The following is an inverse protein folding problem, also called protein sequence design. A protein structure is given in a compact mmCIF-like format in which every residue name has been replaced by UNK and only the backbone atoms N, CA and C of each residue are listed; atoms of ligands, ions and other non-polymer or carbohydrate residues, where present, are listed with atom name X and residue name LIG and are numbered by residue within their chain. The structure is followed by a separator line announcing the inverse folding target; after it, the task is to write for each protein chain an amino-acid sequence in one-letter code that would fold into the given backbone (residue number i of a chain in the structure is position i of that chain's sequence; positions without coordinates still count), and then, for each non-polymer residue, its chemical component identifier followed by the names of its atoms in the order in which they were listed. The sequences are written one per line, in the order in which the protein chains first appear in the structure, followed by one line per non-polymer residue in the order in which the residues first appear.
data_IF_094949227951
#
_entry.id   IF_094949227951
#
_cell.length_a   1.000
_cell.length_b   1.000
_cell.length_c   1.000
_cell.angle_alpha   90.00
_cell.angle_beta   90.00
_cell.angle_gamma   90.00
#
_symmetry.space_group_name_H-M   'P 1'
#
loop_
_entity.id
_entity.type
_entity.pdbx_description
1 polymer ?
#
# COMPACT_ATOMS: atom_id res chain seq x y z
N UNK A 1 -58.18 -5.15 -11.38
CA UNK A 1 -56.84 -6.31 -10.66
C UNK A 1 -57.38 -5.99 -9.45
N UNK A 2 -58.03 -7.41 -8.70
CA UNK A 2 -58.23 -7.14 -7.12
C UNK A 2 -56.87 -7.13 -6.29
N UNK A 3 -56.76 -7.09 -5.35
CA UNK A 3 -55.49 -7.21 -4.24
C UNK A 3 -54.47 -8.08 -4.12
N UNK A 4 -55.61 -8.89 -4.04
CA UNK A 4 -54.96 -10.49 -3.89
C UNK A 4 -54.02 -10.21 -5.27
N UNK A 5 -54.53 -10.59 -6.46
CA UNK A 5 -53.39 -10.49 -7.56
C UNK A 5 -52.14 -9.62 -7.51
N UNK A 6 -52.36 -8.52 -7.07
CA UNK A 6 -51.11 -6.91 -7.02
C UNK A 6 -50.35 -7.87 -5.63
N UNK A 7 -50.49 -8.38 -4.52
CA UNK A 7 -49.90 -8.82 -3.77
C UNK A 7 -49.55 -10.82 -4.31
N UNK A 8 -49.98 -11.12 -4.74
CA UNK A 8 -48.84 -12.77 -5.48
C UNK A 8 -47.91 -12.04 -6.81
N UNK A 9 -48.50 -10.82 -7.62
CA UNK A 9 -46.93 -10.49 -8.39
C UNK A 9 -46.14 -9.94 -8.07
N UNK A 10 -46.64 -9.02 -6.67
CA UNK A 10 -45.24 -8.77 -6.19
C UNK A 10 -44.63 -9.67 -5.11
N UNK A 11 -45.13 -11.05 -4.40
CA UNK A 11 -44.54 -12.00 -3.96
C UNK A 11 -43.93 -12.84 -4.68
N UNK A 12 -44.31 -12.84 -6.40
CA UNK A 12 -43.73 -13.50 -7.64
C UNK A 12 -42.32 -13.08 -7.87
N UNK A 13 -42.24 -11.47 -8.06
CA UNK A 13 -41.17 -10.57 -8.00
C UNK A 13 -40.19 -10.51 -7.30
N UNK A 14 -40.12 -10.70 -6.09
CA UNK A 14 -39.20 -10.68 -4.89
C UNK A 14 -38.71 -11.99 -4.99
N UNK A 15 -39.68 -12.91 -5.23
CA UNK A 15 -38.98 -14.56 -5.43
C UNK A 15 -37.55 -14.80 -6.97
N UNK A 16 -38.06 -13.65 -7.45
CA UNK A 16 -37.13 -13.99 -8.88
C UNK A 16 -35.80 -13.23 -8.57
N UNK A 17 -36.15 -12.26 -8.18
CA UNK A 17 -35.29 -11.16 -7.57
C UNK A 17 -34.13 -11.53 -6.69
N UNK A 18 -34.49 -12.72 -5.57
CA UNK A 18 -33.75 -13.52 -4.51
C UNK A 18 -33.26 -14.61 -5.81
N UNK A 19 -33.43 -15.46 -6.61
CA UNK A 19 -32.73 -16.50 -6.84
C UNK A 19 -31.90 -15.62 -7.89
N UNK A 20 -32.41 -14.31 -8.92
CA UNK A 20 -31.43 -13.87 -9.76
C UNK A 20 -30.45 -13.29 -8.68
N UNK A 21 -29.85 -12.64 -7.52
CA UNK A 21 -29.03 -12.66 -6.75
C UNK A 21 -28.06 -14.00 -6.52
N UNK A 22 -28.96 -14.87 -5.51
CA UNK A 22 -28.13 -15.98 -5.53
C UNK A 22 -27.52 -16.67 -6.63
N UNK A 23 -27.93 -16.65 -7.77
CA UNK A 23 -26.94 -16.63 -9.38
C UNK A 23 -25.91 -16.13 -9.15
N UNK A 24 -26.16 -14.57 -9.33
CA UNK A 24 -25.11 -13.67 -9.27
C UNK A 24 -23.77 -14.20 -8.45
N UNK A 25 -24.12 -14.04 -7.07
CA UNK A 25 -23.17 -14.85 -5.87
C UNK A 25 -22.75 -16.10 -5.95
N UNK A 26 -23.45 -16.99 -6.82
CA UNK A 26 -22.66 -18.26 -6.98
C UNK A 26 -21.56 -18.29 -8.24
N UNK A 27 -22.07 -16.81 -9.07
CA UNK A 27 -21.28 -17.16 -10.70
C UNK A 27 -19.57 -16.79 -10.09
N UNK A 28 -19.93 -14.78 -8.90
CA UNK A 28 -19.39 -15.16 -8.66
C UNK A 28 -17.80 -15.42 -7.58
N UNK A 29 -18.70 -16.11 -7.13
CA UNK A 29 -17.46 -17.42 -6.37
C UNK A 29 -16.84 -18.65 -6.98
N UNK A 30 -17.71 -18.89 -8.26
CA UNK A 30 -17.03 -19.68 -9.30
C UNK A 30 -16.13 -19.30 -9.68
N UNK A 31 -16.23 -17.63 -10.36
CA UNK A 31 -14.77 -16.90 -11.01
C UNK A 31 -13.64 -16.62 -9.97
N UNK A 32 -13.68 -16.30 -8.79
CA UNK A 32 -12.68 -16.50 -8.12
C UNK A 32 -12.21 -17.69 -7.46
N UNK A 33 -12.79 -18.78 -7.55
CA UNK A 33 -12.05 -20.32 -7.18
C UNK A 33 -11.31 -21.08 -8.56
N UNK A 34 -11.84 -20.23 -9.89
CA UNK A 34 -10.94 -20.57 -11.11
C UNK A 34 -9.52 -19.61 -11.39
N UNK A 35 -9.06 -18.69 -10.38
CA UNK A 35 -7.96 -17.74 -10.84
C UNK A 35 -6.99 -18.07 -9.86
N UNK A 36 -6.41 -18.36 -9.36
CA UNK A 36 -5.40 -18.46 -8.49
C UNK A 36 -5.14 -19.98 -8.66
N UNK A 37 -4.50 -20.20 -9.70
CA UNK A 37 -3.35 -21.30 -9.46
C UNK A 37 -2.17 -20.25 -10.45
N UNK A 38 -1.45 -19.55 -10.19
CA UNK A 38 -0.07 -19.28 -10.64
C UNK A 38 0.85 -20.27 -10.28
N UNK A 39 0.99 -21.24 -10.57
CA UNK A 39 1.91 -22.48 -10.85
C UNK A 39 3.50 -21.62 -10.42
N UNK A 40 4.21 -22.09 -9.55
CA UNK A 40 5.71 -21.62 -9.21
C UNK A 40 6.13 -22.95 -9.52
N UNK A 41 6.79 -23.26 -10.41
CA UNK A 41 8.26 -23.46 -11.00
C UNK A 41 9.40 -23.22 -10.55
N UNK A 42 10.04 -23.50 -10.03
CA UNK A 42 10.93 -24.90 -9.60
C UNK A 42 12.43 -25.06 -9.52
N UNK A 43 13.25 -25.62 -9.02
CA UNK A 43 14.74 -25.76 -8.72
C UNK A 43 15.82 -24.35 -8.62
N UNK A 44 16.70 -24.65 -7.12
CA UNK A 44 17.17 -26.21 -6.90
C UNK A 44 18.05 -25.51 -5.75
N UNK A 45 18.14 -27.04 -4.36
CA UNK A 45 19.52 -27.18 -3.59
C UNK A 45 20.09 -26.28 -3.58
N UNK A 46 20.97 -26.10 -2.91
CA UNK A 46 22.41 -26.12 -2.32
C UNK A 46 22.26 -26.44 -1.01
N UNK A 47 22.94 -26.87 -0.25
CA UNK A 47 23.12 -27.39 1.09
C UNK A 47 24.58 -27.02 1.66
N UNK A 48 24.64 -26.73 2.64
CA UNK A 48 26.01 -26.06 3.05
C UNK A 48 25.87 -26.26 4.51
N UNK A 49 27.03 -26.95 5.44
CA UNK A 49 26.53 -27.67 6.65
C UNK A 49 28.10 -26.55 6.67
N UNK A 50 28.20 -26.57 8.75
CA UNK A 50 29.55 -26.51 9.51
C UNK A 50 29.44 -24.80 9.45
N UNK A 51 29.22 -24.95 11.03
CA UNK A 51 30.12 -25.42 12.40
C UNK A 51 31.80 -24.28 12.57
N UNK A 52 31.50 -23.64 13.85
CA UNK A 52 33.19 -23.38 13.81
C UNK A 52 33.10 -21.80 14.52
N UNK A 53 32.50 -21.93 16.34
CA UNK A 53 33.63 -21.83 17.09
C UNK A 53 34.01 -20.01 17.41
N UNK A 54 33.80 -19.52 18.53
CA UNK A 54 34.20 -18.68 18.88
C UNK A 54 35.75 -18.91 19.32
N UNK A 55 36.71 -17.47 19.29
CA UNK A 55 37.35 -17.18 20.47
C UNK A 55 36.82 -15.72 21.32
N UNK A 56 36.77 -16.25 22.87
CA UNK A 56 36.74 -15.51 23.83
C UNK A 56 38.36 -14.93 23.88
N UNK A 57 38.75 -13.22 23.70
CA UNK A 57 39.91 -12.78 24.63
C UNK A 57 40.13 -11.42 24.87
N UNK A 58 39.89 -11.29 26.24
CA UNK A 58 40.58 -10.01 26.75
C UNK A 58 40.00 -8.28 26.91
N UNK A 59 39.59 -7.96 27.73
CA UNK A 59 40.00 -7.04 28.10
C UNK A 59 41.68 -6.31 28.49
N UNK A 60 41.57 -4.87 28.65
CA UNK A 60 42.34 -4.60 29.08
C UNK A 60 41.40 -3.05 30.17
N UNK A 61 41.87 -2.76 31.30
CA UNK A 61 41.51 -1.67 32.24
C UNK A 61 42.22 -0.32 31.76
N UNK A 62 42.03 0.99 32.14
CA UNK A 62 42.61 1.87 32.45
C UNK A 62 42.90 3.46 31.35
N UNK A 63 43.29 4.28 31.80
CA UNK A 63 43.43 5.23 31.46
C UNK A 63 42.66 6.64 31.02
N UNK A 64 41.82 7.29 32.44
CA UNK A 64 41.65 8.69 32.12
C UNK A 64 42.83 9.95 31.57
N UNK A 65 42.42 10.27 30.25
CA UNK A 65 43.04 11.54 29.81
C UNK A 65 42.48 12.57 28.96
N UNK A 66 42.07 13.64 29.76
CA UNK A 66 41.82 14.81 29.88
C UNK A 66 42.28 15.49 28.71
N UNK A 67 42.25 15.58 27.37
CA UNK A 67 43.13 16.35 25.90
C UNK A 67 42.05 17.20 25.67
N UNK A 68 42.68 18.65 25.78
CA UNK A 68 42.04 19.93 25.19
C UNK A 68 42.12 19.73 23.86
N UNK A 69 40.92 19.56 23.09
CA UNK A 69 41.05 20.02 21.45
C UNK A 69 40.53 21.41 21.63
N UNK A 70 42.20 22.00 20.65
CA UNK A 70 41.73 23.27 20.01
C UNK A 70 40.53 22.74 18.99
N UNK A 71 40.03 23.95 18.97
CA UNK A 71 39.13 24.49 17.57
C UNK A 71 39.65 24.73 16.64
N UNK A 72 39.66 24.21 15.60
CA UNK A 72 40.50 25.33 14.69
C UNK A 72 39.22 25.41 13.68
N UNK A 73 38.63 26.69 13.40
CA UNK A 73 37.95 26.68 12.80
C UNK A 73 38.58 26.87 11.24
N UNK A 74 38.01 26.05 10.16
CA UNK A 74 38.78 25.58 9.09
C UNK A 74 37.07 26.50 8.06
N UNK A 75 37.28 26.80 7.40
CA UNK A 75 36.56 28.23 6.74
C UNK A 75 36.45 27.04 5.47
N UNK A 76 35.25 26.34 5.11
CA UNK A 76 35.36 25.57 4.16
C UNK A 76 34.50 26.70 3.25
N UNK A 77 35.01 26.88 1.81
CA UNK A 77 34.60 27.73 1.00
C UNK A 77 33.55 26.90 0.20
N UNK A 78 32.24 26.72 0.36
CA UNK A 78 31.40 25.60 -0.38
C UNK A 78 31.52 26.61 -1.77
N UNK A 79 31.95 25.98 -2.74
CA UNK A 79 31.41 26.10 -4.38
C UNK A 79 30.49 25.23 -4.65
N UNK A 80 29.24 26.10 -5.03
CA UNK A 80 28.01 25.70 -5.27
C UNK A 80 27.95 25.57 -7.12
N UNK A 81 28.44 24.13 -6.94
CA UNK A 81 28.51 23.52 -8.55
C UNK A 81 27.00 23.57 -8.89
N UNK A 82 26.56 24.66 -9.69
CA UNK A 82 25.12 24.62 -10.32
C UNK A 82 25.05 23.28 -10.77
N UNK A 83 24.46 21.80 -10.27
CA UNK A 83 24.38 20.64 -10.81
C UNK A 83 22.56 21.69 -12.14
N UNK A 84 22.88 21.19 -13.29
CA UNK A 84 22.15 22.04 -14.24
C UNK A 84 21.07 20.58 -14.03
N UNK A 85 19.53 20.39 -13.80
CA UNK A 85 18.90 19.93 -13.99
C UNK A 85 19.05 18.65 -15.56
N UNK A 86 19.70 17.14 -15.32
CA UNK A 86 19.66 16.51 -16.17
C UNK A 86 18.24 16.51 -17.19
N UNK A 87 18.23 17.00 -18.29
CA UNK A 87 16.76 16.77 -18.96
C UNK A 87 16.26 15.43 -19.10
N UNK A 88 15.57 15.02 -18.03
CA UNK A 88 15.01 13.57 -17.91
C UNK A 88 14.08 13.26 -19.56
N UNK A 89 14.91 12.71 -20.44
CA UNK A 89 14.00 12.21 -21.37
C UNK A 89 12.97 11.40 -20.90
N UNK A 90 12.14 11.66 -21.30
CA UNK A 90 10.90 10.91 -20.73
C UNK A 90 10.75 8.95 -21.62
N UNK A 91 11.59 8.01 -20.51
CA UNK A 91 11.64 6.44 -21.05
C UNK A 91 10.32 7.02 -21.25
N UNK A 92 9.58 6.64 -22.86
CA UNK A 92 8.31 5.85 -22.50
C UNK A 92 7.71 5.48 -21.94
N UNK A 93 6.73 5.98 -20.61
CA UNK A 93 5.32 5.41 -19.70
C UNK A 93 4.95 3.72 -20.52
N UNK A 94 5.78 3.53 -20.93
CA UNK A 94 5.27 1.95 -21.81
C UNK A 94 4.57 1.38 -20.93
N UNK A 95 3.15 1.42 -21.03
CA UNK A 95 2.09 0.77 -19.98
C UNK A 95 2.43 0.56 -18.87
N UNK A 96 1.68 1.68 -17.95
CA UNK A 96 0.78 1.67 -17.19
C UNK A 96 -0.71 1.70 -17.42
N UNK A 97 -1.09 0.61 -17.37
CA UNK A 97 -2.28 0.28 -17.72
C UNK A 97 -2.53 0.92 -15.85
N UNK A 98 -2.73 1.88 -15.91
CA UNK A 98 -3.44 2.23 -14.27
C UNK A 98 -4.60 2.07 -14.32
N UNK A 99 -5.13 0.47 -13.88
CA UNK A 99 -5.95 0.09 -13.87
C UNK A 99 -6.34 -1.00 -12.43
N UNK A 100 -7.51 -0.91 -12.04
CA UNK A 100 -7.36 -0.88 -10.80
C UNK A 100 -8.70 -1.32 -10.61
N UNK A 101 -8.90 -2.08 -9.35
CA UNK A 101 -10.57 -2.71 -9.06
C UNK A 101 -11.44 -1.31 -8.13
N UNK A 102 -12.29 -0.50 -8.87
CA UNK A 102 -13.31 0.00 -8.51
C UNK A 102 -14.25 -0.43 -8.16
N UNK A 103 -14.91 -0.66 -7.02
CA UNK A 103 -16.38 -1.51 -6.15
C UNK A 103 -15.82 -2.90 -7.19
N UNK A 104 -16.85 -3.37 -8.34
CA UNK A 104 -16.44 -4.65 -8.91
C UNK A 104 -16.44 -4.46 -10.09
N UNK A 105 -15.88 -3.33 -10.80
CA UNK A 105 -15.38 -3.23 -12.36
C UNK A 105 -13.55 -3.07 -12.07
N UNK A 106 -13.04 -3.46 -13.64
CA UNK A 106 -11.56 -3.12 -13.66
C UNK A 106 -12.08 -1.97 -14.40
N UNK A 107 -11.42 -1.01 -13.95
CA UNK A 107 -10.94 0.52 -14.37
C UNK A 107 -9.75 0.91 -14.84
N UNK A 108 -9.25 1.83 -15.77
CA UNK A 108 -8.32 2.17 -16.41
C UNK A 108 -8.09 3.75 -16.02
N UNK A 109 -7.25 4.39 -15.30
CA UNK A 109 -7.36 6.31 -15.46
C UNK A 109 -8.09 6.67 -14.41
N UNK A 110 -8.97 5.72 -13.69
CA UNK A 110 -9.20 6.12 -12.30
C UNK A 110 -8.61 7.40 -11.55
N UNK A 111 -8.62 8.36 -10.92
CA UNK A 111 -7.62 9.51 -10.27
C UNK A 111 -8.56 10.48 -9.31
N UNK A 112 -8.27 10.95 -8.29
CA UNK A 112 -8.69 11.75 -7.61
C UNK A 112 -9.09 12.97 -8.52
N UNK A 113 -10.17 13.45 -8.54
CA UNK A 113 -10.40 14.85 -9.11
C UNK A 113 -9.91 16.42 -8.41
N UNK A 114 -9.49 16.03 -6.99
CA UNK A 114 -8.66 16.98 -6.46
C UNK A 114 -7.13 16.62 -6.37
N UNK A 115 -6.45 17.58 -6.35
CA UNK A 115 -4.94 17.25 -6.03
C UNK A 115 -4.27 16.90 -4.93
N UNK A 116 -5.59 16.48 -3.85
CA UNK A 116 -5.54 16.15 -2.90
C UNK A 116 -6.65 15.28 -2.10
N UNK A 117 -6.52 14.19 -0.54
CA UNK A 117 -7.17 14.00 0.02
C UNK A 117 -6.87 14.01 1.68
N UNK A 118 -8.20 13.97 2.26
CA UNK A 118 -8.22 14.31 3.98
C UNK A 118 -8.10 12.86 4.26
N UNK A 119 -7.23 12.17 5.20
CA UNK A 119 -7.30 10.78 5.75
C UNK A 119 -7.11 10.65 6.74
N UNK A 120 -7.80 9.28 7.52
CA UNK A 120 -7.59 9.18 8.92
C UNK A 120 -6.79 8.18 9.13
N UNK A 121 -6.67 7.64 10.18
CA UNK A 121 -6.17 6.68 10.85
C UNK A 121 -7.17 5.92 12.16
N UNK A 122 -7.98 5.04 11.62
CA UNK A 122 -8.65 4.45 12.48
C UNK A 122 -7.95 3.17 13.23
N UNK A 123 -6.81 2.40 12.93
CA UNK A 123 -6.09 1.32 13.80
C UNK A 123 -6.44 1.11 15.19
N UNK A 124 -6.24 2.73 16.00
CA UNK A 124 -6.29 2.87 17.25
C UNK A 124 -4.75 2.53 17.65
N UNK A 125 -3.76 2.15 16.95
CA UNK A 125 -2.25 2.59 17.41
C UNK A 125 -1.61 3.32 17.64
N UNK A 126 -1.17 2.91 18.67
CA UNK A 126 -0.01 4.53 18.82
C UNK A 126 1.47 4.26 19.15
N UNK A 127 2.45 5.16 19.27
CA UNK A 127 3.55 5.05 19.42
C UNK A 127 4.14 4.55 17.73
N UNK A 128 5.34 3.69 18.03
CA UNK A 128 5.95 3.53 16.53
C UNK A 128 5.04 3.34 15.41
N UNK A 129 4.09 2.67 15.91
CA UNK A 129 3.39 2.32 14.65
C UNK A 129 2.19 2.92 13.71
N UNK A 130 1.57 4.23 14.85
CA UNK A 130 1.42 5.21 13.95
C UNK A 130 2.24 6.03 13.98
N UNK A 131 3.24 6.39 14.37
CA UNK A 131 4.25 7.01 13.45
C UNK A 131 4.96 6.84 12.26
N UNK A 132 4.43 5.41 11.53
CA UNK A 132 5.31 4.88 10.99
C UNK A 132 3.80 5.11 9.73
N UNK A 133 2.56 4.81 10.24
CA UNK A 133 1.20 5.26 9.21
C UNK A 133 1.27 6.60 8.74
N UNK A 134 1.31 7.22 9.53
CA UNK A 134 1.65 9.42 9.66
C UNK A 134 3.30 9.67 8.45
N UNK A 135 4.22 8.18 8.68
CA UNK A 135 5.30 8.42 7.88
C UNK A 135 5.04 7.92 6.31
N UNK A 136 4.33 7.22 6.46
CA UNK A 136 3.95 7.07 4.84
C UNK A 136 3.09 7.57 4.09
N UNK A 137 1.82 8.69 4.62
CA UNK A 137 1.48 9.61 4.41
C UNK A 137 2.39 10.46 3.65
N UNK A 138 3.60 11.17 4.54
CA UNK A 138 4.33 11.91 4.36
C UNK A 138 5.19 11.62 3.23
N UNK A 139 5.62 10.65 2.93
CA UNK A 139 6.59 9.98 1.75
C UNK A 139 5.75 10.52 0.48
N UNK A 140 4.49 10.33 0.29
CA UNK A 140 3.63 10.69 -1.17
C UNK A 140 3.83 12.11 -1.12
N UNK A 141 3.31 12.82 0.24
CA UNK A 141 3.20 14.09 0.04
C UNK A 141 4.80 14.55 -0.12
N UNK A 142 6.11 13.88 0.11
CA UNK A 142 7.42 14.57 -0.60
C UNK A 142 7.60 14.27 -1.91
N UNK A 143 6.34 13.49 -2.92
CA UNK A 143 7.08 14.19 -4.31
C UNK A 143 6.68 15.36 -4.80
N UNK A 144 7.14 16.16 -5.75
CA UNK A 144 6.61 17.25 -5.78
C UNK A 144 5.47 17.72 -6.72
N UNK A 145 4.70 18.72 -7.09
CA UNK A 145 3.18 18.98 -7.93
C UNK A 145 2.26 17.96 -8.02
N UNK A 146 1.55 16.84 -7.08
CA UNK A 146 1.16 16.17 -7.58
C UNK A 146 0.03 15.58 -7.13
N UNK A 147 0.23 14.92 -5.41
CA UNK A 147 -0.90 14.84 -5.01
C UNK A 147 -0.62 14.97 -3.87
N UNK A 148 -1.62 15.44 -2.49
CA UNK A 148 -1.19 15.68 -1.40
C UNK A 148 -2.54 14.71 -0.44
N UNK A 149 -1.87 14.21 0.45
CA UNK A 149 -2.34 13.32 1.79
C UNK A 149 -2.06 14.59 2.74
N UNK A 150 -3.45 14.86 3.57
CA UNK A 150 -3.67 15.65 4.55
C UNK A 150 -4.10 14.58 5.49
N UNK A 151 -3.42 14.27 6.79
CA UNK A 151 -3.96 14.26 8.26
C UNK A 151 -4.99 14.53 8.74
N UNK A 152 -6.15 14.14 8.85
CA UNK A 152 -7.42 14.50 9.37
C UNK A 152 -7.33 13.71 10.76
N UNK A 153 -7.43 14.62 11.83
CA UNK A 153 -7.29 14.07 13.40
C UNK A 153 -8.96 13.73 14.03
N UNK A 154 -10.15 14.14 13.30
CA UNK A 154 -11.32 13.96 13.89
C UNK A 154 -11.64 12.36 13.24
N UNK A 155 -12.24 11.57 14.01
CA UNK A 155 -12.65 10.50 13.92
C UNK A 155 -14.20 10.78 13.38
N UNK A 156 -14.68 11.67 12.94
CA UNK A 156 -15.75 12.31 12.51
C UNK A 156 -15.87 12.68 11.20
N UNK A 157 -14.61 13.39 10.92
CA UNK A 157 -14.78 13.65 9.50
C UNK A 157 -14.63 13.55 8.41
N UNK A 158 -15.20 14.19 7.70
CA UNK A 158 -15.63 13.74 6.29
C UNK A 158 -13.74 13.66 5.60
N UNK A 159 -13.75 12.60 6.12
CA UNK A 159 -12.17 12.04 5.62
C UNK A 159 -12.44 11.32 4.23
N UNK A 160 -11.70 11.88 2.90
CA UNK A 160 -11.80 10.78 1.90
C UNK A 160 -11.27 9.51 2.52
N UNK A 161 -9.99 9.46 2.75
CA UNK A 161 -9.17 7.93 3.33
C UNK A 161 -9.12 7.62 4.44
N UNK A 162 -9.11 6.32 4.56
CA UNK A 162 -8.60 5.34 5.97
C UNK A 162 -8.07 4.57 5.86
N UNK A 163 -7.44 4.45 6.79
CA UNK A 163 -6.57 3.49 7.30
C UNK A 163 -7.45 2.54 8.91
N UNK A 164 -7.56 1.18 8.45
CA UNK A 164 -8.34 0.58 9.52
C UNK A 164 -7.95 -0.97 10.14
N UNK A 165 -8.10 -1.57 10.74
CA UNK A 165 -7.77 -2.87 11.14
C UNK A 165 -9.58 -3.86 11.14
N UNK A 166 -9.26 -4.60 10.05
CA UNK A 166 -9.97 -5.80 10.47
C UNK A 166 -9.48 -6.96 9.68
N UNK A 167 -10.07 -8.48 10.38
CA UNK A 167 -9.81 -10.03 10.00
C UNK A 167 -10.21 -9.50 8.51
N UNK A 168 -9.12 -9.87 7.81
CA UNK A 168 -9.38 -9.64 6.50
C UNK A 168 -9.22 -11.37 5.67
N UNK A 169 -8.75 -12.71 6.63
CA UNK A 169 -9.21 -13.98 6.64
C UNK A 169 -10.56 -14.67 6.65
N UNK A 170 -11.33 -13.81 6.91
CA UNK A 170 -12.42 -13.94 6.74
C UNK A 170 -13.27 -13.44 5.56
N UNK A 171 -12.62 -12.59 4.75
CA UNK A 171 -13.34 -12.29 3.22
C UNK A 171 -11.81 -13.13 2.30
N UNK A 172 -11.77 -13.98 2.76
CA UNK A 172 -10.40 -14.88 2.03
C UNK A 172 -9.38 -13.71 1.48
N UNK A 173 -8.95 -13.33 2.10
CA UNK A 173 -7.71 -12.34 1.97
C UNK A 173 -6.67 -13.00 2.68
N UNK A 174 -5.84 -13.62 2.98
CA UNK A 174 -4.42 -14.23 3.32
C UNK A 174 -3.47 -12.78 3.10
N UNK A 175 -3.56 -11.55 3.21
CA UNK A 175 -2.33 -10.71 3.41
C UNK A 175 -2.39 -9.60 4.04
N UNK A 176 -1.16 -8.94 4.53
CA UNK A 176 -1.40 -8.20 5.42
C UNK A 176 -2.28 -6.87 5.33
N UNK A 177 -2.53 -6.62 4.40
CA UNK A 177 -3.34 -5.34 3.59
C UNK A 177 -4.01 -5.37 2.37
N UNK A 178 -5.53 -4.57 2.26
CA UNK A 178 -6.01 -4.51 1.28
C UNK A 178 -6.25 -3.11 1.23
N UNK A 179 -6.94 -2.51 -0.03
CA UNK A 179 -7.45 -0.89 -0.18
C UNK A 179 -8.45 -1.55 -1.20
N UNK A 180 -9.41 -0.47 -0.52
CA UNK A 180 -10.72 -0.51 -1.94
C UNK A 180 -10.57 1.39 -2.04
N UNK A 181 -10.93 1.83 -3.55
CA UNK A 181 -11.08 2.82 -3.78
C UNK A 181 -12.70 2.58 -4.65
N UNK A 182 -13.10 3.89 -4.56
CA UNK A 182 -14.52 4.49 -4.42
C UNK A 182 -14.96 5.58 -5.17
N UNK A 183 -15.51 5.79 -6.12
CA UNK A 183 -15.87 6.97 -7.49
C UNK A 183 -16.93 7.27 -6.92
N UNK A 184 -17.44 8.15 -7.65
CA UNK A 184 -18.91 9.20 -7.30
C UNK A 184 -19.33 8.41 -8.31
N UNK A 185 -21.03 8.68 -7.96
CA UNK A 185 -22.01 7.78 -9.00
C UNK A 185 -22.46 8.09 -10.20
N UNK A 186 -21.84 7.44 -11.20
CA UNK A 186 -22.30 7.69 -12.54
C UNK A 186 -20.53 7.96 -13.25
N UNK A 187 -19.79 8.58 -12.16
CA UNK A 187 -18.39 8.93 -12.94
C UNK A 187 -17.03 7.70 -11.77
N UNK A 188 -17.07 6.39 -13.17
CA UNK A 188 -16.11 5.72 -12.64
C UNK A 188 -14.46 5.39 -13.02
N UNK A 189 -14.25 7.21 -13.25
CA UNK A 189 -12.62 7.87 -13.24
C UNK A 189 -12.59 8.58 -12.20
N UNK A 190 -13.57 9.23 -11.36
CA UNK A 190 -13.57 9.77 -10.27
C UNK A 190 -13.24 9.30 -9.13
N UNK A 191 -12.22 9.18 -8.58
CA UNK A 191 -11.86 9.07 -7.06
C UNK A 191 -12.56 9.70 -5.89
N UNK A 192 -13.44 9.45 -5.52
CA UNK A 192 -14.14 9.96 -4.14
C UNK A 192 -13.69 9.38 -2.94
N UNK A 193 -13.52 8.52 -2.48
CA UNK A 193 -12.94 7.70 -1.59
C UNK A 193 -12.08 7.06 -1.86
N UNK A 194 -11.58 6.22 -0.40
CA UNK A 194 -10.50 5.13 -0.79
C UNK A 194 -10.37 4.65 0.95
N UNK A 195 -10.33 3.33 1.27
CA UNK A 195 -9.89 2.79 2.64
C UNK A 195 -8.82 1.51 2.43
N UNK A 196 -7.72 1.61 3.07
CA UNK A 196 -6.84 0.62 3.29
C UNK A 196 -7.51 -0.10 4.90
N UNK A 197 -7.52 -1.51 5.24
CA UNK A 197 -7.64 -2.78 6.41
C UNK A 197 -6.52 -3.00 5.89
N UNK A 198 -5.97 -3.56 7.28
CA UNK A 198 -4.96 -4.28 7.76
C UNK A 198 -5.06 -5.03 8.35
N UNK A 199 -4.59 -6.44 8.08
CA UNK A 199 -5.23 -7.57 8.76
C UNK A 199 -4.68 -8.18 10.12
N UNK A 200 -6.13 -7.76 10.92
CA UNK A 200 -6.04 -8.06 12.38
C UNK A 200 -5.19 -9.14 12.88
N UNK A 201 -5.15 -9.90 12.02
CA UNK A 201 -4.80 -11.54 12.50
C UNK A 201 -3.37 -11.85 12.03
N UNK A 202 -2.44 -10.45 11.69
CA UNK A 202 -1.29 -10.42 11.56
C UNK A 202 -0.40 -10.01 12.50
N UNK A 203 0.63 -10.25 12.71
CA UNK A 203 1.36 -9.66 14.01
C UNK A 203 2.14 -8.26 13.34
N UNK A 204 2.46 -6.75 13.37
CA UNK A 204 2.42 -5.97 13.12
C UNK A 204 3.88 -5.80 14.14
N UNK A 205 4.88 -5.41 12.95
CA UNK A 205 6.23 -4.69 13.89
C UNK A 205 6.54 -3.25 12.51
N UNK A 206 7.77 -2.89 13.31
CA UNK A 206 8.16 -1.46 12.67
C UNK A 206 9.82 -1.78 12.02
N UNK A 207 10.45 -3.44 12.20
CA UNK A 207 11.48 -3.22 12.28
C UNK A 207 11.74 -3.65 11.12
N UNK A 208 11.02 -3.41 9.59
CA UNK A 208 11.33 -4.13 8.38
C UNK A 208 11.34 -5.46 8.40
N UNK A 209 10.67 -6.34 9.34
CA UNK A 209 10.58 -7.73 9.19
C UNK A 209 9.29 -8.36 8.80
N UNK A 210 9.32 -8.83 7.85
CA UNK A 210 8.78 -9.16 6.72
C UNK A 210 8.25 -10.95 6.48
N UNK A 211 7.34 -11.70 7.07
CA UNK A 211 7.20 -13.14 6.75
C UNK A 211 5.54 -13.70 6.49
N UNK A 212 5.21 -13.86 5.29
CA UNK A 212 4.17 -14.85 5.10
C UNK A 212 3.78 -15.82 5.77
N UNK A 213 4.70 -16.62 6.12
CA UNK A 213 3.90 -18.18 6.90
C UNK A 213 4.09 -17.99 8.58
N UNK A 214 4.48 -16.74 8.94
CA UNK A 214 4.30 -16.67 10.39
C UNK A 214 3.17 -15.33 10.20
N UNK A 215 2.55 -15.07 9.08
CA UNK A 215 1.48 -13.97 9.46
C UNK A 215 2.52 -12.66 10.43
N UNK A 216 3.76 -12.60 10.02
CA UNK A 216 4.36 -11.00 10.43
C UNK A 216 4.46 -9.70 9.33
N UNK A 217 4.34 -8.49 9.63
CA UNK A 217 4.27 -7.95 8.89
C UNK A 217 5.11 -6.54 9.16
N UNK A 218 5.63 -5.56 8.91
CA UNK A 218 6.02 -4.39 8.86
C UNK A 218 5.31 -3.47 8.76
N UNK A 219 4.56 -2.53 9.68
CA UNK A 219 3.65 -1.76 9.26
C UNK A 219 3.94 -0.71 8.47
N UNK A 220 5.28 -0.13 8.17
CA UNK A 220 5.77 0.78 7.27
C UNK A 220 5.60 0.49 5.45
N UNK A 221 5.91 -0.86 5.53
CA UNK A 221 5.95 -1.32 4.07
C UNK A 221 4.91 -1.41 3.80
N UNK A 222 3.46 -2.05 4.59
CA UNK A 222 2.45 -2.49 3.99
C UNK A 222 1.81 -1.06 4.04
N UNK A 223 1.51 -0.15 4.99
CA UNK A 223 1.03 0.60 4.83
C UNK A 223 1.43 1.56 3.46
N UNK A 224 2.72 1.96 3.66
CA UNK A 224 2.82 2.71 2.31
C UNK A 224 2.72 2.31 1.00
N UNK A 225 2.81 1.09 1.15
CA UNK A 225 1.91 -0.26 -0.49
C UNK A 225 0.69 0.47 -0.46
N UNK A 226 -0.14 0.36 0.31
CA UNK A 226 -1.26 0.29 0.55
C UNK A 226 -1.94 1.44 0.42
N UNK A 227 -1.41 2.91 0.22
CA UNK A 227 -1.55 4.34 0.36
C UNK A 227 -1.53 4.79 -1.14
N UNK A 228 -0.32 3.68 -1.81
CA UNK A 228 -0.03 4.24 -3.25
C UNK A 228 -1.33 3.43 -3.86
N UNK A 229 -2.06 2.79 -3.52
CA UNK A 229 -3.04 2.64 -4.06
C UNK A 229 -4.30 3.32 -3.97
N UNK A 230 -4.48 3.85 -2.60
CA UNK A 230 -5.62 5.17 -2.65
C UNK A 230 -5.07 6.42 -3.87
N UNK A 231 -4.07 6.82 -4.49
CA UNK A 231 -3.77 7.59 -5.57
C UNK A 231 -3.95 6.69 -7.35
N UNK A 232 -4.38 4.98 -6.90
CA UNK A 232 -4.47 4.43 -8.55
C UNK A 232 -3.68 3.92 -8.77
N UNK A 233 -2.52 3.67 -8.09
CA UNK A 233 -1.22 2.74 -8.44
C UNK A 233 -1.12 1.41 -8.47
N UNK A 234 -1.18 0.98 -9.67
CA UNK A 234 -0.87 -0.73 -9.69
C UNK A 234 0.30 -1.88 -9.68
N UNK A 235 0.34 -2.82 -8.97
CA UNK A 235 1.44 -3.32 -9.20
C UNK A 235 2.55 -3.78 -10.09
N UNK A 236 3.71 -2.95 -10.05
CA UNK A 236 4.70 -3.22 -11.13
C UNK A 236 5.56 -4.35 -11.05
N UNK A 237 5.36 -5.66 -10.48
CA UNK A 237 6.26 -6.54 -10.14
C UNK A 237 6.82 -7.35 -11.07
N UNK A 238 6.37 -7.68 -12.28
CA UNK A 238 7.07 -8.18 -12.98
C UNK A 238 8.30 -7.01 -14.03
N UNK A 239 8.55 -5.98 -13.46
CA UNK A 239 9.50 -4.95 -14.12
C UNK A 239 9.92 -4.20 -13.30
N UNK A 240 9.32 -3.93 -11.83
CA UNK A 240 10.16 -3.06 -10.69
C UNK A 240 9.87 -3.99 -9.32
N UNK A 241 10.43 -5.24 -9.11
CA UNK A 241 10.38 -5.98 -7.85
C UNK A 241 10.75 -4.80 -6.44
N UNK A 242 11.66 -3.80 -6.43
CA UNK A 242 12.05 -3.07 -6.19
C UNK A 242 11.07 -2.13 -5.34
N UNK A 243 9.82 -1.71 -6.23
CA UNK A 243 8.89 -0.73 -6.43
C UNK A 243 8.31 -1.30 -5.15
N UNK A 244 7.82 0.21 -4.37
CA UNK A 244 6.66 -0.08 -2.81
C UNK A 244 5.50 -0.38 -3.36
N UNK A 245 4.96 -0.01 -4.64
CA UNK A 245 4.25 -1.00 -4.98
C UNK A 245 4.12 -1.91 -5.90
N UNK A 246 4.95 -2.76 -5.89
CA UNK A 246 5.37 -4.40 -5.74
C UNK A 246 4.92 -5.18 -4.56
N UNK A 247 4.00 -6.20 -4.68
CA UNK A 247 3.42 -6.96 -3.53
C UNK A 247 4.64 -8.27 -2.83
N UNK A 248 5.86 -7.58 -3.40
CA UNK A 248 6.72 -8.81 -2.96
C UNK A 248 6.90 -8.56 -1.17
N UNK A 249 6.83 -9.83 -0.24
CA UNK A 249 7.08 -9.97 0.96
C UNK A 249 8.27 -9.24 1.78
N UNK A 250 8.68 -8.37 0.86
CA UNK A 250 10.15 -7.66 1.63
C UNK A 250 9.95 -5.93 2.22
N UNK A 251 11.09 -5.72 3.03
CA UNK A 251 10.53 -4.21 3.31
C UNK A 251 10.77 -3.61 2.49
N UNK A 252 9.98 -2.18 2.00
CA UNK A 252 10.10 -1.02 1.14
C UNK A 252 9.55 0.02 1.93
N UNK A 253 10.82 0.81 2.49
CA UNK A 253 10.36 2.05 3.29
C UNK A 253 10.81 3.68 2.30
N UNK A 254 11.35 3.47 1.07
CA UNK A 254 11.14 4.29 0.03
C UNK A 254 10.78 4.16 -1.11
N UNK A 255 10.09 5.01 -1.74
CA UNK A 255 9.32 5.06 -3.34
C UNK A 255 10.76 5.37 -4.16
N UNK A 256 10.22 4.27 -5.19
CA UNK A 256 11.40 4.20 -5.94
C UNK A 256 11.00 5.24 -7.35
N UNK A 257 11.86 5.81 -8.29
CA UNK A 257 11.51 6.00 -9.79
C UNK A 257 10.15 5.45 -10.04
N UNK A 258 9.82 4.07 -10.24
CA UNK A 258 8.53 4.24 -10.87
C UNK A 258 7.62 4.91 -9.84
N UNK A 259 7.73 4.01 -8.55
CA UNK A 259 6.24 4.99 -7.22
C UNK A 259 6.36 6.09 -8.05
N UNK A 260 7.47 7.05 -8.32
CA UNK A 260 7.50 8.49 -8.33
C UNK A 260 6.70 8.96 -9.62
N UNK A 261 6.95 8.22 -10.75
CA UNK A 261 6.95 8.50 -11.98
C UNK A 261 5.17 7.78 -12.32
N UNK A 262 5.13 6.67 -11.92
CA UNK A 262 3.27 6.64 -11.95
C UNK A 262 2.26 7.21 -11.27
N UNK A 263 3.34 8.26 -10.15
CA UNK A 263 2.14 9.02 -9.37
C UNK A 263 1.85 10.42 -10.28
N UNK A 264 3.42 10.83 -10.96
CA UNK A 264 3.27 11.94 -12.34
C UNK A 264 2.48 11.74 -13.08
N UNK A 265 2.32 10.70 -13.78
CA UNK A 265 1.67 10.28 -15.16
C UNK A 265 0.68 10.20 -14.36
N UNK A 266 -0.49 10.36 -12.85
CA UNK A 266 -1.73 11.01 -12.91
C UNK A 266 -2.54 11.85 -12.50
N UNK A 267 -1.01 12.42 -12.21
CA UNK A 267 -1.24 14.21 -11.52
C UNK A 267 -0.87 15.07 -12.08
N UNK A 268 0.19 15.23 -12.98
CA UNK A 268 0.88 15.70 -13.83
C UNK A 268 0.13 15.89 -15.02
#
# INVERSE_FOLDING_TARGET
MDEEALRLLHASRRRDDRKRAERLTQRSTARISRRVVCTSGGGTNERLSAEGELPDHHRPRGGSRWLTTKLTITLAIAVAAAILPASFSPQSASAYELCGWVGQSWVCGARWNSHSASWHDNTGWTGSKQTAVSSAGAKWNAVPDTFSLTYDSSPYGPYQATVGLANLDVLGIPYPGATWTYTAPGDIYNINGAQSLLNSTWTWNTTGYFNVSTKSADVMTVILHEMGHWMFLNHPCATQPGAVMCSQPVAKWNLTNDDIQGMQALYY
#
